data_IF_419982759063
#
_entry.id   IF_419982759063
#
_cell.length_a   1.000
_cell.length_b   1.000
_cell.length_c   1.000
_cell.angle_alpha   90.00
_cell.angle_beta   90.00
_cell.angle_gamma   90.00
#
_symmetry.space_group_name_H-M   'P 1'
#
loop_
_entity.id
_entity.type
_entity.pdbx_description
1 polymer ?
#
# COMPACT_ATOMS: atom_id res chain seq x y z
N UNK A 1 -24.39 -7.83 -38.98
CA UNK A 1 -23.46 -6.65 -38.30
C UNK A 1 -22.14 -7.07 -37.74
N UNK A 2 -21.15 -7.50 -37.61
CA UNK A 2 -20.22 -8.27 -36.61
C UNK A 2 -19.61 -7.44 -36.23
N UNK A 3 -19.81 -7.46 -34.55
CA UNK A 3 -19.20 -6.66 -33.45
C UNK A 3 -17.03 -6.90 -34.02
N UNK A 4 -16.26 -6.10 -34.25
CA UNK A 4 -15.51 -6.23 -33.61
C UNK A 4 -15.26 -6.12 -32.36
N UNK A 5 -14.78 -7.39 -31.80
CA UNK A 5 -14.33 -6.61 -30.10
C UNK A 5 -12.69 -6.63 -30.19
N UNK A 6 -12.51 -5.50 -30.50
CA UNK A 6 -10.91 -4.25 -30.58
C UNK A 6 -10.26 -5.18 -28.85
N UNK A 7 -9.62 -6.30 -29.04
CA UNK A 7 -8.95 -6.94 -27.88
C UNK A 7 -7.42 -5.97 -27.75
N UNK A 8 -7.63 -5.15 -27.25
CA UNK A 8 -6.67 -3.87 -26.86
C UNK A 8 -5.42 -4.53 -25.92
N UNK A 9 -4.73 -5.86 -26.68
CA UNK A 9 -3.62 -6.11 -25.56
C UNK A 9 -1.94 -4.97 -25.77
N UNK A 10 -2.32 -4.32 -24.36
CA UNK A 10 -1.42 -3.70 -24.36
C UNK A 10 -0.32 -4.44 -23.44
N UNK A 11 0.99 -4.46 -24.05
CA UNK A 11 1.93 -5.20 -23.53
C UNK A 11 2.43 -5.12 -22.14
N UNK A 12 1.99 -6.11 -21.75
CA UNK A 12 2.83 -6.30 -19.74
C UNK A 12 3.72 -6.28 -19.00
N UNK A 13 4.42 -4.53 -19.78
CA UNK A 13 5.87 -4.12 -18.92
C UNK A 13 6.08 -4.87 -17.75
N UNK A 14 5.17 -4.50 -17.31
CA UNK A 14 5.48 -4.59 -15.51
C UNK A 14 4.78 -5.75 -15.15
N UNK A 15 3.74 -6.84 -15.78
CA UNK A 15 3.19 -7.88 -15.18
C UNK A 15 2.34 -7.76 -14.89
N UNK A 16 1.33 -6.39 -14.83
CA UNK A 16 0.05 -5.96 -14.22
C UNK A 16 -0.78 -5.85 -15.36
N UNK A 17 -1.77 -6.02 -15.44
CA UNK A 17 -2.90 -5.89 -16.41
C UNK A 17 -4.10 -4.57 -15.85
N UNK A 18 -3.16 -3.84 -16.57
CA UNK A 18 -4.07 -2.43 -16.21
C UNK A 18 -5.76 -1.86 -17.21
N UNK A 19 -5.64 -2.92 -18.07
CA UNK A 19 -7.32 -3.50 -18.78
C UNK A 19 -7.74 -3.98 -17.69
N UNK A 20 -7.41 -4.24 -16.55
CA UNK A 20 -8.82 -5.77 -16.06
C UNK A 20 -9.54 -4.89 -15.34
N UNK A 21 -10.57 -5.66 -14.75
CA UNK A 21 -12.28 -5.12 -14.47
C UNK A 21 -11.72 -4.24 -13.35
N UNK A 22 -11.31 -4.87 -12.17
CA UNK A 22 -10.30 -4.20 -10.95
C UNK A 22 -9.48 -2.75 -11.65
N UNK A 23 -9.18 -2.90 -12.08
CA UNK A 23 -8.10 -1.12 -12.73
C UNK A 23 -9.15 -0.28 -13.27
N UNK A 24 -10.07 -0.52 -14.07
CA UNK A 24 -10.85 0.04 -14.26
C UNK A 24 -12.15 0.93 -13.35
N UNK A 25 -12.28 -0.04 -12.74
CA UNK A 25 -13.15 -0.02 -11.49
C UNK A 25 -12.15 1.40 -10.45
N UNK A 26 -10.46 0.59 -10.18
CA UNK A 26 -10.00 2.00 -9.71
C UNK A 26 -9.64 3.09 -10.28
N UNK A 27 -9.47 2.89 -11.51
CA UNK A 27 -9.47 4.40 -12.60
C UNK A 27 -10.71 4.91 -12.29
N UNK A 28 -12.24 4.40 -12.82
CA UNK A 28 -13.20 5.39 -12.61
C UNK A 28 -13.32 5.98 -10.72
N UNK A 29 -12.70 5.64 -9.75
CA UNK A 29 -12.98 6.08 -8.89
C UNK A 29 -11.76 6.77 -8.33
N UNK A 30 -11.10 7.78 -9.52
CA UNK A 30 -10.54 8.57 -9.87
C UNK A 30 -8.49 8.11 -9.06
N UNK A 31 -8.50 6.87 -9.07
CA UNK A 31 -7.00 6.23 -9.11
C UNK A 31 -6.08 6.49 -10.43
N UNK A 32 -5.02 7.07 -9.88
CA UNK A 32 -3.85 6.83 -10.78
C UNK A 32 -3.63 5.89 -11.09
N UNK A 33 -2.59 5.18 -12.30
CA UNK A 33 -2.22 4.58 -13.27
C UNK A 33 -1.02 3.68 -12.12
N UNK A 34 -0.51 5.05 -11.53
CA UNK A 34 0.49 4.96 -10.57
C UNK A 34 0.11 4.36 -9.40
N UNK A 35 -1.08 4.49 -8.64
CA UNK A 35 -1.50 4.01 -7.68
C UNK A 35 -1.97 2.44 -7.96
N UNK A 36 -2.49 1.94 -8.90
CA UNK A 36 -2.53 0.67 -8.99
C UNK A 36 -1.62 -0.16 -9.60
N UNK A 37 -0.36 0.30 -10.27
CA UNK A 37 0.57 -0.14 -10.10
C UNK A 37 1.58 -0.84 -9.28
N UNK A 38 1.59 0.89 -8.16
CA UNK A 38 2.44 0.57 -7.16
C UNK A 38 1.42 -0.72 -6.29
N UNK A 39 0.94 -0.54 -5.97
CA UNK A 39 -0.53 -1.67 -5.29
C UNK A 39 -0.03 -2.87 -5.97
N UNK A 40 -0.55 -2.99 -7.02
CA UNK A 40 -0.32 -4.44 -7.34
C UNK A 40 1.47 -4.74 -7.04
N UNK A 41 1.94 -4.28 -7.71
CA UNK A 41 3.56 -5.11 -7.49
C UNK A 41 4.18 -4.75 -6.34
N UNK A 42 3.54 -3.94 -5.21
CA UNK A 42 3.54 -4.22 -3.37
C UNK A 42 3.13 -5.57 -3.12
N UNK A 43 1.86 -6.10 -3.83
CA UNK A 43 1.59 -7.36 -3.38
C UNK A 43 2.02 -8.20 -3.84
N UNK A 44 2.33 -8.54 -5.38
CA UNK A 44 3.12 -9.61 -5.62
C UNK A 44 4.11 -9.51 -5.61
N UNK A 45 5.19 -8.56 -4.75
CA UNK A 45 6.34 -8.86 -4.44
C UNK A 45 6.59 -9.45 -2.73
N UNK A 46 5.66 -9.01 -1.95
CA UNK A 46 5.17 -9.69 -0.65
C UNK A 46 4.74 -11.24 -0.78
N UNK A 47 3.61 -11.56 -2.06
CA UNK A 47 3.57 -13.23 -2.55
C UNK A 47 4.96 -13.68 -2.61
N UNK A 48 5.72 -12.87 -3.58
CA UNK A 48 7.12 -13.66 -4.07
C UNK A 48 7.96 -13.99 -2.89
N UNK A 49 8.24 -12.98 -1.56
CA UNK A 49 8.91 -12.70 -0.53
C UNK A 49 8.08 -14.22 0.04
N UNK A 50 6.71 -14.38 0.38
CA UNK A 50 6.14 -15.50 1.01
C UNK A 50 6.36 -16.64 1.00
N UNK A 51 6.47 -16.32 -0.84
CA UNK A 51 6.68 -18.33 -1.61
C UNK A 51 8.31 -18.32 -1.00
N UNK A 52 9.17 -17.25 -0.63
CA UNK A 52 10.71 -17.79 -0.85
C UNK A 52 11.23 -17.19 -1.70
N UNK A 53 10.68 -16.56 -2.80
CA UNK A 53 11.08 -16.77 -4.43
C UNK A 53 11.89 -14.73 -4.12
N UNK A 54 12.50 -14.80 -3.07
CA UNK A 54 13.15 -13.01 -2.94
C UNK A 54 14.12 -12.42 -3.83
N UNK A 55 14.11 -12.99 -5.18
CA UNK A 55 14.92 -13.05 -6.23
C UNK A 55 13.74 -11.81 -7.13
N UNK A 56 12.37 -12.60 -7.26
CA UNK A 56 11.32 -12.16 -8.13
C UNK A 56 10.67 -11.07 -6.92
N UNK A 57 10.52 -11.15 -5.60
CA UNK A 57 10.31 -9.92 -4.67
C UNK A 57 11.31 -8.65 -4.87
N UNK A 58 12.60 -8.89 -5.26
CA UNK A 58 13.74 -7.64 -5.12
C UNK A 58 13.24 -7.15 -6.53
N UNK A 59 13.01 -8.10 -7.77
CA UNK A 59 12.53 -7.35 -8.80
C UNK A 59 11.07 -5.91 -8.97
N UNK A 60 10.19 -6.89 -8.10
CA UNK A 60 9.20 -6.61 -8.24
C UNK A 60 9.17 -5.33 -7.14
N UNK A 61 10.04 -4.85 -5.63
CA UNK A 61 10.25 -3.66 -4.82
C UNK A 61 11.00 -3.27 -5.49
N UNK A 62 12.15 -3.57 -6.49
CA UNK A 62 12.68 -2.00 -6.94
C UNK A 62 11.76 -1.57 -8.11
N UNK A 63 10.80 -2.30 -8.75
CA UNK A 63 10.06 -1.49 -9.79
C UNK A 63 9.09 -0.79 -9.31
N UNK A 64 8.51 -1.02 -7.85
CA UNK A 64 7.95 -0.30 -6.69
C UNK A 64 8.20 1.00 -6.56
N UNK A 65 9.61 0.86 -6.70
CA UNK A 65 10.15 2.12 -5.66
C UNK A 65 10.49 2.98 -7.03
N UNK A 66 10.47 2.68 -8.10
CA UNK A 66 10.21 3.80 -9.61
C UNK A 66 9.26 4.56 -9.24
N UNK A 67 8.31 3.29 -9.39
CA UNK A 67 7.07 4.12 -9.48
C UNK A 67 6.65 4.73 -8.41
N UNK A 68 6.91 4.82 -7.07
CA UNK A 68 6.45 5.78 -5.72
C UNK A 68 7.51 6.83 -6.19
N UNK A 69 9.19 6.49 -6.15
CA UNK A 69 10.06 7.98 -6.95
C UNK A 69 9.59 8.83 -7.84
N UNK A 70 8.90 8.35 -9.02
CA UNK A 70 8.68 8.91 -10.22
C UNK A 70 6.89 9.81 -10.13
N UNK A 71 6.15 9.19 -9.54
CA UNK A 71 4.93 9.42 -9.25
C UNK A 71 4.19 10.17 -8.25
N UNK A 72 4.84 9.91 -6.99
CA UNK A 72 4.21 10.23 -5.72
C UNK A 72 5.06 11.22 -5.30
N UNK A 73 4.74 11.83 -4.26
CA UNK A 73 5.11 12.94 -3.60
C UNK A 73 6.34 12.62 -3.16
N UNK A 74 7.48 13.40 -2.37
CA UNK A 74 8.76 13.05 -2.17
C UNK A 74 8.13 12.56 -0.28
N UNK A 75 7.00 13.05 0.18
CA UNK A 75 6.48 12.57 1.60
C UNK A 75 5.54 11.74 1.82
N UNK A 76 4.84 11.04 0.47
CA UNK A 76 4.58 9.78 0.23
C UNK A 76 4.52 8.91 1.10
N UNK A 77 4.06 8.11 2.28
CA UNK A 77 4.16 7.03 2.89
C UNK A 77 4.38 6.11 1.95
N UNK A 78 4.06 5.58 0.90
CA UNK A 78 3.88 4.82 -0.19
C UNK A 78 5.44 4.68 -0.55
N UNK A 79 6.46 5.59 -0.53
CA UNK A 79 7.86 5.93 -0.73
C UNK A 79 8.55 5.21 0.63
N UNK A 80 7.83 5.06 2.00
CA UNK A 80 8.87 4.30 2.56
C UNK A 80 8.47 3.27 2.86
N UNK A 81 6.81 3.08 2.73
CA UNK A 81 6.70 1.28 2.71
C UNK A 81 7.56 0.76 1.62
N UNK A 82 8.01 0.68 0.51
CA UNK A 82 8.83 0.49 -0.39
C UNK A 82 10.17 -0.06 -0.09
N UNK A 83 10.87 1.12 0.49
CA UNK A 83 12.08 1.41 1.29
C UNK A 83 12.26 0.33 2.53
N UNK A 84 11.31 0.38 3.20
CA UNK A 84 11.26 -0.87 4.06
C UNK A 84 11.61 -2.29 3.84
N UNK A 85 10.30 -2.42 2.44
CA UNK A 85 10.60 -3.91 1.94
C UNK A 85 12.31 -4.13 1.14
N UNK A 86 12.81 -2.72 0.35
CA UNK A 86 14.43 -3.14 0.12
C UNK A 86 15.25 -3.52 1.12
N UNK A 87 15.20 -3.01 2.51
CA UNK A 87 15.95 -3.05 3.70
C UNK A 87 15.73 -4.02 4.08
N UNK A 88 14.74 -5.04 4.46
CA UNK A 88 14.53 -6.60 4.33
C UNK A 88 15.25 -7.20 3.54
N UNK A 89 15.25 -6.98 1.92
CA UNK A 89 15.91 -7.56 1.20
C UNK A 89 17.71 -7.47 1.06
N UNK A 90 18.16 -6.51 1.83
CA UNK A 90 19.48 -6.61 2.12
C UNK A 90 19.61 -7.15 3.40
N UNK A 91 18.81 -6.69 4.27
CA UNK A 91 19.03 -7.97 5.52
C UNK A 91 19.07 -9.14 5.29
N UNK A 92 18.27 -10.00 4.14
CA UNK A 92 18.62 -10.98 3.97
C UNK A 92 19.36 -11.40 2.97
N UNK A 93 19.89 -10.65 2.81
CA UNK A 93 21.10 -10.79 1.92
C UNK A 93 22.62 -10.29 2.39
N UNK A 94 22.82 -10.36 3.66
CA UNK A 94 23.83 -9.62 4.63
C UNK A 94 24.39 -8.34 4.19
N UNK A 95 23.57 -7.15 3.83
CA UNK A 95 23.92 -5.96 3.26
C UNK A 95 23.36 -4.89 4.66
N UNK A 96 23.94 -5.10 5.75
CA UNK A 96 23.09 -4.53 6.75
C UNK A 96 23.18 -2.80 6.85
N UNK A 97 24.44 -2.41 6.19
CA UNK A 97 24.74 -0.73 5.97
C UNK A 97 23.48 -0.08 5.00
N UNK A 98 23.54 -1.03 4.26
CA UNK A 98 22.86 -0.69 3.03
C UNK A 98 21.04 -1.00 3.28
N UNK A 99 20.61 -1.26 4.56
CA UNK A 99 19.69 -2.14 5.05
C UNK A 99 19.59 -0.76 5.93
N UNK A 100 20.35 -0.46 7.22
CA UNK A 100 20.17 0.46 8.07
C UNK A 100 19.87 2.26 7.31
N UNK A 101 20.54 1.95 6.10
CA UNK A 101 20.14 3.72 5.49
C UNK A 101 19.16 3.42 4.97
N UNK A 102 18.19 2.20 4.29
CA UNK A 102 17.20 2.77 4.14
C UNK A 102 15.97 2.33 5.07
N UNK A 103 16.09 1.82 6.23
CA UNK A 103 15.77 2.02 7.17
C UNK A 103 15.01 3.78 7.92
N UNK A 104 16.54 3.93 7.23
CA UNK A 104 16.62 5.59 8.20
C UNK A 104 15.78 6.46 7.43
N UNK A 105 15.70 6.08 6.17
CA UNK A 105 15.16 6.95 4.86
C UNK A 105 13.79 6.84 5.28
N UNK A 106 12.80 5.51 5.50
CA UNK A 106 11.95 5.05 5.54
C UNK A 106 11.18 6.20 7.05
N UNK A 107 11.86 5.51 7.90
CA UNK A 107 11.07 6.59 9.04
C UNK A 107 11.27 7.99 9.50
N UNK A 108 12.36 8.34 8.36
CA UNK A 108 11.89 10.39 8.35
C UNK A 108 11.43 10.46 6.93
N UNK A 109 10.77 9.73 6.46
CA UNK A 109 9.37 9.82 5.28
C UNK A 109 7.91 10.00 6.17
N UNK A 110 8.41 8.88 7.24
CA UNK A 110 6.67 8.33 7.80
C UNK A 110 6.44 9.05 8.83
N UNK A 111 7.54 9.62 10.00
CA UNK A 111 7.16 9.91 11.21
C UNK A 111 6.93 11.55 10.73
N UNK A 112 7.71 12.49 9.61
CA UNK A 112 7.39 13.85 9.03
C UNK A 112 6.20 13.92 8.34
N UNK A 113 5.30 13.14 8.00
CA UNK A 113 4.04 12.85 7.26
C UNK A 113 2.93 12.19 7.18
N UNK A 114 3.02 11.16 8.07
CA UNK A 114 2.10 10.04 7.97
C UNK A 114 0.87 10.38 8.68
N UNK A 115 0.94 11.29 10.11
CA UNK A 115 -0.17 12.29 10.89
C UNK A 115 -1.10 13.17 9.59
N UNK A 116 -0.29 14.43 8.91
CA UNK A 116 -0.83 15.02 7.97
C UNK A 116 -1.94 14.18 7.03
N UNK A 117 -1.32 13.19 6.35
CA UNK A 117 -1.70 11.55 5.68
C UNK A 117 -3.06 11.48 5.77
N UNK A 118 -3.19 11.50 7.34
CA UNK A 118 -4.15 10.32 7.77
C UNK A 118 -5.35 11.33 8.03
N UNK A 119 -5.11 12.52 8.36
CA UNK A 119 -6.05 13.60 8.60
C UNK A 119 -6.65 14.10 7.18
N UNK A 120 -6.14 14.57 6.24
CA UNK A 120 -6.38 14.54 5.11
C UNK A 120 -6.48 13.72 4.22
N UNK A 121 -6.74 12.51 4.39
CA UNK A 121 -7.23 11.86 3.70
C UNK A 121 -8.58 11.61 2.80
N UNK A 122 -9.12 11.56 1.55
CA UNK A 122 -10.31 11.43 0.94
C UNK A 122 -11.23 10.03 1.38
N UNK A 123 -12.10 9.81 1.90
CA UNK A 123 -13.25 9.30 2.64
C UNK A 123 -14.10 8.95 1.45
N UNK A 124 -14.26 7.92 0.55
CA UNK A 124 -15.22 7.95 -0.34
C UNK A 124 -16.41 7.04 0.40
N UNK A 125 -17.77 7.51 0.01
CA UNK A 125 -19.16 7.04 0.59
C UNK A 125 -19.08 5.13 0.53
N UNK A 126 -19.04 4.38 1.03
CA UNK A 126 -19.14 3.06 1.09
C UNK A 126 -20.26 2.69 1.57
N UNK A 127 -20.96 1.14 0.32
CA UNK A 127 -21.66 0.47 0.56
C UNK A 127 -22.05 0.00 1.63
N UNK A 128 -23.30 -0.45 2.06
CA UNK A 128 -23.77 -0.95 3.52
C UNK A 128 -24.72 -1.92 3.29
N UNK A 129 -24.84 -2.96 3.91
CA UNK A 129 -25.99 -3.81 3.68
C UNK A 129 -27.48 -3.66 4.40
N UNK A 130 -27.35 -2.43 4.69
CA UNK A 130 -28.78 -1.38 5.59
C UNK A 130 -28.90 -0.30 4.42
N UNK A 131 -30.19 -0.36 4.49
CA UNK A 131 -30.48 1.58 3.94
C UNK A 131 -30.09 2.26 5.64
N UNK A 132 -30.63 1.86 6.54
CA UNK A 132 -30.65 2.13 7.91
C UNK A 132 -29.09 2.83 8.59
N UNK A 133 -27.94 1.46 7.91
CA UNK A 133 -26.53 1.93 8.21
C UNK A 133 -26.11 3.00 7.32
N UNK A 134 -26.70 3.34 5.94
CA UNK A 134 -26.46 4.11 4.91
C UNK A 134 -27.01 5.70 5.32
N UNK A 135 -28.18 5.56 6.00
CA UNK A 135 -28.60 6.80 6.62
C UNK A 135 -28.11 7.03 7.81
N UNK A 136 -27.79 6.29 8.85
CA UNK A 136 -26.94 6.57 10.02
C UNK A 136 -25.68 7.43 9.59
N UNK A 137 -24.81 6.71 8.54
CA UNK A 137 -23.29 6.80 8.21
C UNK A 137 -23.30 8.73 7.59
N UNK A 138 -24.26 8.64 6.59
CA UNK A 138 -25.17 9.71 6.08
C UNK A 138 -25.68 10.97 7.29
N UNK A 139 -25.92 11.10 8.56
CA UNK A 139 -26.28 11.77 9.36
C UNK A 139 -25.41 11.87 9.91
N UNK A 140 -24.11 11.15 10.55
CA UNK A 140 -23.16 11.25 11.41
C UNK A 140 -21.86 11.12 10.72
N UNK A 141 -22.00 11.57 9.48
CA UNK A 141 -20.92 11.56 8.72
C UNK A 141 -19.27 11.78 9.48
N UNK A 142 -19.18 13.27 9.90
CA UNK A 142 -17.79 13.64 10.56
C UNK A 142 -17.39 12.07 11.45
N UNK A 143 -18.16 11.85 12.41
CA UNK A 143 -17.68 10.55 13.30
C UNK A 143 -17.51 9.61 12.85
N UNK A 144 -17.80 9.08 11.68
CA UNK A 144 -17.39 8.07 11.00
C UNK A 144 -16.32 8.14 10.38
N UNK A 145 -15.78 9.60 9.88
CA UNK A 145 -14.49 9.44 8.91
C UNK A 145 -13.49 10.13 10.28
N UNK A 146 -13.80 10.34 11.57
CA UNK A 146 -12.47 10.52 12.56
C UNK A 146 -12.48 8.93 13.40
N UNK A 147 -13.23 8.21 13.29
CA UNK A 147 -13.01 7.01 13.79
C UNK A 147 -12.44 5.70 12.98
N UNK A 148 -12.93 6.35 11.52
CA UNK A 148 -11.67 5.80 10.38
C UNK A 148 -10.58 6.39 10.34
N UNK A 149 -10.12 7.92 10.78
CA UNK A 149 -8.91 8.60 10.92
C UNK A 149 -8.54 7.60 11.78
N UNK A 150 -9.06 7.68 12.77
CA UNK A 150 -8.41 7.42 14.33
C UNK A 150 -7.97 5.54 14.14
N UNK A 151 -8.53 4.84 13.61
CA UNK A 151 -8.50 3.45 13.52
C UNK A 151 -6.51 3.39 12.54
N UNK A 152 -7.05 3.91 11.11
CA UNK A 152 -6.51 4.30 10.34
C UNK A 152 -4.36 4.60 11.28
N UNK A 153 -4.44 5.81 12.00
CA UNK A 153 -3.66 6.05 12.31
C UNK A 153 -3.46 5.22 13.65
N UNK A 154 -4.05 4.56 14.42
CA UNK A 154 -3.55 3.42 15.45
C UNK A 154 -2.73 2.07 14.49
N UNK A 155 -3.26 2.13 12.98
CA UNK A 155 -2.16 1.19 12.20
C UNK A 155 -0.92 1.87 12.07
N UNK A 156 -0.96 2.96 11.72
CA UNK A 156 -0.18 3.52 11.39
C UNK A 156 1.47 3.88 12.25
N UNK A 157 1.02 4.04 13.36
CA UNK A 157 1.64 3.94 14.41
C UNK A 157 2.00 2.82 14.86
N UNK A 158 1.79 1.52 14.75
CA UNK A 158 2.14 0.67 14.24
C UNK A 158 3.03 0.60 13.76
N UNK A 159 2.76 0.46 12.27
CA UNK A 159 3.67 0.38 11.28
C UNK A 159 5.33 1.13 11.14
N UNK A 160 4.82 2.12 12.28
CA UNK A 160 6.05 3.01 12.78
C UNK A 160 6.98 1.70 13.94
N UNK A 161 6.07 1.07 14.68
CA UNK A 161 6.95 0.64 15.83
C UNK A 161 7.73 -0.76 14.52
N UNK A 162 7.23 -1.70 14.23
CA UNK A 162 7.55 -2.77 12.99
C UNK A 162 8.99 -1.88 12.22
N UNK A 163 8.54 -0.64 11.63
CA UNK A 163 9.95 -0.28 11.18
C UNK A 163 10.93 0.02 12.09
N UNK A 164 10.80 0.06 12.95
CA UNK A 164 11.62 0.82 14.69
C UNK A 164 12.22 -0.83 14.98
N UNK A 165 11.69 -1.61 15.12
CA UNK A 165 11.72 -3.66 15.26
C UNK A 165 12.83 -3.97 14.13
N UNK A 166 12.48 -3.62 12.75
CA UNK A 166 12.58 -4.66 12.03
C UNK A 166 14.46 -3.91 11.69
N UNK A 167 14.18 -2.39 12.20
CA UNK A 167 15.57 -1.63 11.64
C UNK A 167 16.42 -2.31 13.24
N UNK A 168 16.06 -2.16 14.22
CA UNK A 168 16.68 -2.77 15.20
C UNK A 168 17.21 -4.42 15.29
N UNK A 169 16.70 -5.00 14.25
CA UNK A 169 16.75 -6.29 13.76
C UNK A 169 15.62 -7.32 14.72
N UNK A 170 15.00 -6.70 15.67
CA UNK A 170 13.88 -7.14 16.56
C UNK A 170 12.70 -8.16 15.49
N UNK A 171 12.70 -9.09 16.22
CA UNK A 171 11.15 -9.44 15.84
C UNK A 171 9.76 -8.27 15.69
N UNK A 172 8.79 -7.99 14.54
CA UNK A 172 7.91 -7.50 14.60
C UNK A 172 6.86 -8.25 15.35
N UNK A 173 6.27 -7.07 16.03
CA UNK A 173 4.83 -7.32 16.82
C UNK A 173 3.51 -7.91 16.35
N UNK A 174 3.86 -7.44 14.54
CA UNK A 174 2.63 -7.88 14.53
C UNK A 174 2.83 -8.36 12.80
N UNK A 175 2.15 -8.93 11.98
CA UNK A 175 2.26 -9.69 10.35
C UNK A 175 1.75 -8.41 9.91
N UNK A 176 2.32 -7.86 8.52
CA UNK A 176 1.98 -6.41 8.10
C UNK A 176 0.94 -6.97 6.95
N UNK A 177 1.54 -7.96 6.11
CA UNK A 177 0.98 -8.42 4.78
C UNK A 177 -0.03 -9.38 5.18
N UNK A 178 0.28 -10.76 5.84
CA UNK A 178 -1.05 -11.34 6.34
C UNK A 178 -1.98 -10.58 6.86
N UNK A 179 -1.99 -9.25 7.63
CA UNK A 179 -3.23 -8.52 7.82
C UNK A 179 -3.68 -7.79 6.68
N UNK A 180 -2.55 -7.33 5.96
CA UNK A 180 -3.69 -6.47 4.58
C UNK A 180 -4.66 -7.57 3.56
N UNK A 181 -3.89 -8.92 3.54
CA UNK A 181 -5.09 -9.97 3.10
C UNK A 181 -6.44 -9.93 3.58
N UNK A 182 -6.42 -9.67 4.51
CA UNK A 182 -7.94 -10.13 5.30
C UNK A 182 -8.50 -8.42 5.44
N UNK A 183 -7.97 -7.19 5.61
CA UNK A 183 -8.41 -6.02 5.92
C UNK A 183 -8.35 -4.97 4.27
N UNK A 184 -8.06 -5.47 3.56
CA UNK A 184 -7.69 -4.67 2.23
C UNK A 184 -8.62 -4.02 1.83
N UNK A 185 -9.51 -2.80 2.12
CA UNK A 185 -10.56 -2.34 1.47
C UNK A 185 -11.35 -2.68 0.23
N UNK A 186 -12.23 -3.21 -0.30
CA UNK A 186 -12.60 -3.19 -1.58
C UNK A 186 -13.12 -1.78 -2.45
N UNK A 187 -13.35 -0.64 -1.61
CA UNK A 187 -13.07 0.58 -1.92
C UNK A 187 -11.81 1.71 -2.32
N UNK A 188 -12.16 1.95 -3.77
CA UNK A 188 -10.91 2.25 -4.05
C UNK A 188 -10.71 3.60 -4.10
N UNK A 189 -10.73 4.65 -2.64
CA UNK A 189 -10.22 5.70 -1.87
C UNK A 189 -8.64 5.90 -1.14
N UNK A 190 -8.77 7.27 -0.67
CA UNK A 190 -7.47 7.11 0.03
C UNK A 190 -7.01 6.31 1.20
N UNK A 191 -7.99 5.63 2.31
CA UNK A 191 -8.55 4.90 2.60
C UNK A 191 -7.24 3.53 2.30
N UNK A 192 -7.83 2.88 1.46
CA UNK A 192 -7.23 1.92 0.33
C UNK A 192 -5.55 2.44 0.47
N UNK A 193 -5.27 3.47 -0.46
CA UNK A 193 -3.86 3.79 0.06
C UNK A 193 -3.28 3.65 1.17
N UNK A 194 -3.85 4.80 1.96
CA UNK A 194 -3.00 4.64 3.29
C UNK A 194 -3.13 3.29 4.11
N UNK A 195 -4.02 2.32 4.31
CA UNK A 195 -4.13 1.14 4.70
C UNK A 195 -2.68 -0.06 3.86
N UNK A 196 -2.83 0.69 2.80
CA UNK A 196 -1.76 -0.40 1.70
C UNK A 196 -0.35 0.70 1.79
N UNK A 197 -0.34 1.72 2.49
CA UNK A 197 1.00 2.07 2.82
C UNK A 197 1.19 1.40 4.04
N UNK A 198 0.41 1.54 4.87
CA UNK A 198 0.68 0.95 6.29
C UNK A 198 1.22 -0.75 6.07
N UNK A 199 0.28 -1.19 5.34
CA UNK A 199 0.85 -3.06 5.88
C UNK A 199 0.93 -3.71 4.44
N UNK A 200 1.00 -3.22 3.16
CA UNK A 200 2.57 -3.76 2.05
C UNK A 200 3.51 -4.07 2.74
N UNK A 201 4.09 -4.21 3.85
CA UNK A 201 5.85 -4.76 4.23
C UNK A 201 5.41 -6.27 4.58
N UNK A 202 6.91 -6.60 4.14
CA UNK A 202 6.86 -8.42 4.21
C UNK A 202 7.01 -9.11 5.55
N UNK A 203 5.99 -9.61 5.53
CA UNK A 203 5.94 -10.45 7.21
C UNK A 203 7.89 -10.64 7.61
N UNK A 204 7.94 -10.73 8.33
CA UNK A 204 9.52 -11.43 8.87
C UNK A 204 9.43 -12.67 9.54
#
# INVERSE_FOLDING_TARGET
MSSMTTNMFAPRIWGFDLGSAQARIARAAGWTRADILWEGLMEAGNAAWASGDQSRAATLFTRAHWVAKLRFSKTDPRRATVLVNLAMLDQANGRAGRALSRFDKARAIWRGNIQDSVENMQILPRARSSLFHLRMEARHRDTYHDNMRHRIGKIADETLAVIDALAGGQPPAHRMYARWLGERPNVYDDTRKLLGACLLIVDA
#
